data_IF_422100594855
#
_entry.id   IF_422100594855
#
_cell.length_a   1.000
_cell.length_b   1.000
_cell.length_c   1.000
_cell.angle_alpha   90.00
_cell.angle_beta   90.00
_cell.angle_gamma   90.00
#
_symmetry.space_group_name_H-M   'P 1'
#
loop_
_entity.id
_entity.type
_entity.pdbx_description
1 polymer ?
#
# COMPACT_ATOMS: atom_id res chain seq x y z
N UNK A 1 11.42 15.06 2.84
CA UNK A 1 10.37 14.19 2.53
C UNK A 1 10.63 13.71 1.25
N UNK A 2 9.78 12.44 1.31
CA UNK A 2 10.35 11.54 0.28
C UNK A 2 9.53 11.19 -0.94
N UNK A 3 9.74 11.57 -2.41
CA UNK A 3 8.61 11.64 -3.64
C UNK A 3 9.56 10.25 -4.59
N UNK A 4 8.89 9.78 -4.96
CA UNK A 4 8.95 8.76 -6.40
C UNK A 4 8.05 8.60 -7.14
N UNK A 5 8.01 7.80 -8.48
CA UNK A 5 6.86 6.81 -9.03
C UNK A 5 7.64 5.94 -9.58
N UNK A 6 6.84 4.91 -9.51
CA UNK A 6 6.96 3.43 -10.04
C UNK A 6 6.33 3.64 -11.76
N UNK A 7 7.08 3.32 -12.52
CA UNK A 7 6.83 4.02 -14.05
C UNK A 7 6.76 2.82 -14.68
N UNK A 8 7.30 1.31 -14.51
CA UNK A 8 7.23 0.49 -15.91
C UNK A 8 7.19 -0.83 -14.45
N UNK A 9 6.06 -2.03 -14.64
CA UNK A 9 6.05 -2.96 -13.80
C UNK A 9 5.87 -4.37 -14.74
N UNK A 10 6.48 -4.99 -14.72
CA UNK A 10 5.94 -6.73 -15.41
C UNK A 10 6.22 -7.58 -14.37
N UNK A 11 6.09 -8.50 -14.59
CA UNK A 11 6.49 -10.13 -13.91
C UNK A 11 7.85 -10.44 -13.51
N UNK A 12 8.46 -9.87 -13.87
CA UNK A 12 10.60 -10.16 -13.82
C UNK A 12 10.56 -9.01 -13.65
N UNK A 13 10.37 -7.70 -13.99
CA UNK A 13 11.30 -6.57 -13.64
C UNK A 13 10.29 -5.30 -13.04
N UNK A 14 10.52 -4.18 -12.21
CA UNK A 14 9.70 -3.34 -11.71
C UNK A 14 11.33 -1.70 -11.79
N UNK A 15 10.52 -1.16 -11.84
CA UNK A 15 11.52 0.21 -12.57
C UNK A 15 10.88 1.81 -12.13
N UNK A 16 11.67 2.62 -11.57
CA UNK A 16 11.03 3.82 -11.13
C UNK A 16 11.86 4.66 -10.83
N UNK A 17 12.08 5.94 -10.03
CA UNK A 17 12.57 6.92 -9.41
C UNK A 17 12.21 6.93 -7.83
N UNK A 18 13.14 7.33 -6.84
CA UNK A 18 12.75 7.74 -5.66
C UNK A 18 13.82 8.91 -4.99
N UNK A 19 13.49 10.05 -4.42
CA UNK A 19 14.12 11.02 -3.95
C UNK A 19 13.48 11.22 -2.98
N UNK A 20 14.65 12.22 -1.68
CA UNK A 20 14.37 12.60 -0.62
C UNK A 20 14.90 14.27 -0.23
N UNK A 21 14.32 14.84 -0.03
CA UNK A 21 15.66 16.04 0.64
C UNK A 21 16.66 16.03 1.49
N UNK A 22 16.31 14.76 2.54
CA UNK A 22 17.02 14.31 3.77
C UNK A 22 18.10 14.00 3.33
N UNK A 23 18.20 13.78 1.73
CA UNK A 23 19.94 14.03 1.23
C UNK A 23 20.39 12.83 0.90
N UNK A 24 19.64 11.26 1.55
CA UNK A 24 20.72 10.25 1.21
C UNK A 24 19.85 8.58 0.66
N UNK A 25 19.35 8.56 -0.27
CA UNK A 25 18.66 7.38 -0.86
C UNK A 25 19.81 6.91 -1.84
N UNK A 26 20.52 7.08 -2.12
CA UNK A 26 21.85 6.64 -3.24
C UNK A 26 22.18 5.61 -2.67
N UNK A 27 22.49 4.25 -3.47
CA UNK A 27 22.73 3.09 -2.63
C UNK A 27 22.58 2.34 -2.06
N UNK A 28 20.79 2.66 -1.24
CA UNK A 28 19.84 2.08 -0.69
C UNK A 28 19.26 1.20 -1.08
N UNK A 29 18.70 0.24 -0.18
CA UNK A 29 18.01 -0.99 -0.83
C UNK A 29 16.47 -0.44 -1.03
N UNK A 30 15.83 -0.83 -1.60
CA UNK A 30 14.40 -1.06 -2.15
C UNK A 30 13.96 -2.19 -2.10
N UNK A 31 12.71 -2.32 -1.39
CA UNK A 31 12.23 -4.05 -1.30
C UNK A 31 10.85 -3.71 -2.28
N UNK A 32 10.71 -4.58 -3.07
CA UNK A 32 9.56 -4.77 -3.95
C UNK A 32 8.18 -5.73 -2.84
N UNK A 33 6.78 -4.96 -2.87
CA UNK A 33 6.24 -6.38 -1.90
C UNK A 33 4.67 -6.18 -2.63
N UNK A 34 4.27 -7.31 -2.31
CA UNK A 34 3.01 -8.03 -2.84
C UNK A 34 2.50 -8.16 -1.65
N UNK A 35 1.69 -7.42 -0.49
CA UNK A 35 1.18 -7.54 0.49
C UNK A 35 2.23 -7.82 1.42
N UNK A 36 1.76 -8.66 2.26
CA UNK A 36 3.23 -8.88 3.34
C UNK A 36 4.39 -9.81 2.40
N UNK A 37 4.55 -10.47 1.37
CA UNK A 37 5.29 -10.85 0.76
C UNK A 37 6.69 -10.11 -0.10
N UNK A 38 7.76 -10.16 0.47
CA UNK A 38 8.58 -9.43 -0.52
C UNK A 38 8.75 -10.25 -1.68
N UNK A 39 8.88 -9.82 -2.54
CA UNK A 39 9.01 -10.10 -4.10
C UNK A 39 10.41 -9.56 -5.02
N UNK A 40 10.91 -8.82 -4.96
CA UNK A 40 12.52 -8.48 -5.39
C UNK A 40 13.15 -7.35 -4.72
N UNK A 41 14.33 -7.24 -4.27
CA UNK A 41 14.94 -6.37 -4.00
C UNK A 41 16.00 -5.41 -5.44
N UNK A 42 16.40 -3.73 -5.02
CA UNK A 42 17.05 -3.47 -5.50
C UNK A 42 18.26 -2.04 -4.55
N UNK A 43 18.85 -1.71 -5.79
CA UNK A 43 19.39 -0.42 -5.39
C UNK A 43 18.69 0.72 -5.75
N UNK A 44 19.05 1.91 -5.20
CA UNK A 44 19.14 3.31 -6.16
C UNK A 44 20.38 3.59 -6.50
N UNK A 45 20.42 3.23 -7.73
CA UNK A 45 22.05 3.67 -8.38
C UNK A 45 21.84 4.25 -9.88
N UNK A 46 20.53 3.90 -10.37
CA UNK A 46 20.34 4.57 -11.91
C UNK A 46 20.53 5.60 -12.31
N UNK A 47 21.56 5.95 -12.81
CA UNK A 47 21.88 8.30 -13.35
C UNK A 47 20.66 8.43 -14.11
N UNK A 48 19.69 9.42 -14.05
CA UNK A 48 18.64 10.07 -14.80
C UNK A 48 18.91 11.67 -15.18
N UNK A 49 19.18 11.82 -16.29
CA UNK A 49 19.36 12.77 -16.68
C UNK A 49 18.52 14.16 -16.78
N UNK A 50 17.05 13.61 -16.82
CA UNK A 50 16.06 14.65 -16.43
C UNK A 50 15.89 14.89 -15.42
N UNK A 51 16.03 13.78 -14.22
CA UNK A 51 16.58 14.42 -12.86
C UNK A 51 17.62 15.64 -12.31
N UNK A 52 18.37 14.82 -13.32
CA UNK A 52 19.42 16.06 -12.62
C UNK A 52 19.63 17.26 -13.15
N UNK A 53 18.87 17.60 -14.63
CA UNK A 53 18.36 18.62 -15.25
C UNK A 53 17.33 19.67 -14.51
N UNK A 54 16.62 18.55 -13.74
CA UNK A 54 15.64 19.02 -12.92
C UNK A 54 16.13 19.63 -11.42
N UNK A 55 17.35 19.64 -11.30
CA UNK A 55 18.25 20.05 -9.74
C UNK A 55 17.73 18.97 -8.73
N UNK A 56 17.02 17.89 -9.05
CA UNK A 56 16.91 16.67 -7.85
C UNK A 56 18.33 16.06 -7.05
N UNK A 57 18.94 16.30 -6.61
CA UNK A 57 20.09 15.36 -6.07
C UNK A 57 21.42 15.75 -7.74
N UNK A 58 21.93 14.15 -7.25
CA UNK A 58 23.08 13.92 -8.27
C UNK A 58 22.88 13.38 -9.69
N UNK A 59 21.38 13.23 -10.04
CA UNK A 59 20.75 12.28 -10.50
C UNK A 59 20.28 10.83 -10.45
N UNK A 60 21.06 10.17 -9.59
CA UNK A 60 21.51 8.62 -9.06
C UNK A 60 20.02 8.52 -8.05
N UNK A 61 19.22 8.81 -8.39
CA UNK A 61 17.56 8.69 -8.27
C UNK A 61 16.86 7.91 -9.03
N UNK A 62 17.14 6.84 -9.74
CA UNK A 62 16.44 6.13 -10.68
C UNK A 62 16.89 4.39 -10.13
N UNK A 63 15.66 3.54 -10.09
CA UNK A 63 16.01 2.10 -9.58
C UNK A 63 15.23 1.01 -10.89
N UNK A 64 15.83 0.34 -10.85
CA UNK A 64 15.39 -0.56 -11.75
C UNK A 64 16.29 -2.33 -11.08
N UNK A 65 15.43 -3.22 -10.38
CA UNK A 65 15.42 -4.54 -10.32
C UNK A 65 14.49 -5.45 -10.79
N UNK A 66 14.60 -6.79 -10.23
CA UNK A 66 13.70 -7.78 -10.72
C UNK A 66 13.36 -8.26 -9.74
N UNK A 67 11.85 -8.66 -10.04
CA UNK A 67 11.11 -8.97 -9.34
C UNK A 67 9.99 -10.71 -9.96
N UNK A 68 9.48 -11.31 -8.88
CA UNK A 68 9.03 -12.24 -9.78
C UNK A 68 7.34 -12.09 -9.09
N UNK A 69 6.51 -11.88 -9.93
CA UNK A 69 4.94 -11.27 -9.43
C UNK A 69 4.25 -11.95 -10.50
N UNK A 70 3.13 -12.74 -10.32
CA UNK A 70 2.31 -13.36 -11.15
C UNK A 70 1.50 -12.18 -11.66
N UNK A 71 1.34 -12.28 -13.01
CA UNK A 71 0.20 -11.24 -13.73
C UNK A 71 -0.64 -10.86 -13.59
N UNK A 72 -1.44 -11.48 -12.41
CA UNK A 72 -2.59 -10.67 -11.97
C UNK A 72 -2.78 -10.22 -10.93
N UNK A 73 -1.35 -9.72 -10.39
CA UNK A 73 -1.34 -9.00 -9.09
C UNK A 73 -0.13 -7.96 -9.12
N UNK A 74 0.35 -7.72 -10.68
CA UNK A 74 1.59 -6.36 -10.90
C UNK A 74 0.92 -5.02 -10.51
N UNK A 75 -0.34 -4.86 -9.89
CA UNK A 75 -0.92 -3.79 -9.67
C UNK A 75 -1.42 -3.14 -8.37
N UNK A 76 -0.85 -4.52 -7.62
CA UNK A 76 -1.06 -4.56 -6.34
C UNK A 76 0.62 -4.04 -5.34
N UNK A 77 1.87 -4.39 -6.66
CA UNK A 77 2.90 -4.29 -6.04
C UNK A 77 3.80 -2.84 -5.50
N UNK A 78 3.97 -2.81 -4.54
CA UNK A 78 4.57 -1.56 -3.27
C UNK A 78 6.17 -1.31 -3.60
N UNK A 79 6.62 -0.51 -3.84
CA UNK A 79 7.73 -0.15 -3.32
C UNK A 79 8.19 0.45 -1.80
N UNK A 80 9.03 -0.33 -0.99
CA UNK A 80 9.22 0.18 0.23
C UNK A 80 10.98 0.22 0.52
N UNK A 81 11.33 1.53 1.02
CA UNK A 81 12.87 1.32 1.11
C UNK A 81 13.18 0.56 2.47
N UNK A 82 14.60 0.19 2.53
CA UNK A 82 14.75 -0.44 3.53
C UNK A 82 14.84 0.37 4.64
N UNK A 83 14.46 -0.06 5.98
CA UNK A 83 14.59 0.27 7.29
C UNK A 83 13.78 1.79 7.36
N UNK A 84 12.84 1.90 6.84
CA UNK A 84 11.94 3.05 6.24
C UNK A 84 10.39 2.53 5.98
N UNK A 85 9.22 3.13 6.98
CA UNK A 85 7.78 3.43 6.35
C UNK A 85 7.51 4.15 5.22
N UNK A 86 8.42 4.12 4.64
CA UNK A 86 8.40 5.21 3.12
C UNK A 86 8.09 4.09 2.11
N UNK A 87 6.93 4.34 1.78
CA UNK A 87 5.99 3.15 0.61
C UNK A 87 5.60 4.47 -0.69
N UNK A 88 6.23 3.90 -2.49
CA UNK A 88 5.89 4.37 -3.18
C UNK A 88 4.66 3.44 -3.89
N UNK A 89 3.61 4.05 -3.79
CA UNK A 89 2.59 3.38 -4.77
C UNK A 89 2.45 3.56 -6.41
N UNK A 90 1.72 2.92 -7.29
CA UNK A 90 1.89 2.53 -8.59
C UNK A 90 1.08 3.49 -9.04
N UNK A 91 0.81 4.90 -8.64
CA UNK A 91 0.00 5.70 -9.37
C UNK A 91 -0.14 5.73 -11.27
N UNK A 92 1.26 5.86 -11.16
CA UNK A 92 1.24 6.41 -12.31
C UNK A 92 1.93 5.01 -13.46
N UNK A 93 2.52 3.72 -12.84
CA UNK A 93 3.18 3.26 -13.61
C UNK A 93 2.14 2.23 -14.80
N UNK A 94 3.09 2.16 -16.26
CA UNK A 94 2.62 1.13 -17.21
C UNK A 94 2.80 -0.50 -16.68
N UNK A 95 1.71 -0.95 -16.46
CA UNK A 95 1.59 -2.48 -16.33
C UNK A 95 1.90 -3.24 -17.40
N UNK A 96 2.93 -3.85 -17.74
CA UNK A 96 2.93 -4.81 -19.34
C UNK A 96 2.72 -6.20 -18.59
N UNK A 97 1.54 -6.63 -18.99
CA UNK A 97 1.22 -8.17 -19.06
C UNK A 97 0.27 -8.45 -19.99
N UNK A 98 0.67 -9.80 -19.91
CA UNK A 98 0.00 -10.26 -20.88
C UNK A 98 -1.18 -11.28 -20.84
N UNK A 99 -1.64 -10.92 -19.62
CA UNK A 99 -2.57 -11.41 -18.59
C UNK A 99 -4.06 -9.97 -18.68
N UNK A 100 -5.20 -10.48 -19.29
CA UNK A 100 -5.90 -9.45 -19.21
C UNK A 100 -6.43 -9.02 -17.77
N UNK A 101 -6.21 -7.84 -17.59
CA UNK A 101 -6.49 -6.88 -16.88
C UNK A 101 -7.94 -7.02 -16.38
N UNK A 102 -7.88 -7.76 -15.41
CA UNK A 102 -9.83 -7.68 -14.75
C UNK A 102 -9.50 -6.73 -13.60
N UNK A 103 -9.60 -5.40 -14.54
CA UNK A 103 -10.43 -4.14 -13.60
C UNK A 103 -12.18 -3.81 -14.11
N UNK A 104 -12.36 -4.88 -13.34
CA UNK A 104 -14.30 -4.61 -12.77
C UNK A 104 -14.88 -5.81 -11.68
N UNK A 105 -14.87 -5.58 -10.69
CA UNK A 105 -16.13 -6.20 -9.95
C UNK A 105 -17.05 -5.98 -10.53
N UNK A 106 -17.97 -7.68 -10.67
CA UNK A 106 -19.28 -7.87 -11.88
C UNK A 106 -20.49 -7.28 -10.92
N UNK A 107 -21.32 -6.31 -11.91
CA UNK A 107 -22.44 -5.79 -10.83
C UNK A 107 -22.93 -7.35 -9.78
N UNK A 108 -23.29 -7.72 -10.54
CA UNK A 108 -23.41 -9.13 -9.05
C UNK A 108 -22.63 -9.22 -8.13
N UNK A 109 -21.09 -9.50 -8.47
CA UNK A 109 -20.71 -9.58 -7.38
C UNK A 109 -20.30 -8.67 -5.85
N UNK A 110 -20.51 -7.13 -6.55
CA UNK A 110 -20.55 -6.24 -5.79
C UNK A 110 -21.78 -6.51 -4.77
N UNK A 111 -23.16 -7.09 -5.95
CA UNK A 111 -24.45 -7.14 -4.91
C UNK A 111 -24.03 -8.13 -4.05
N UNK A 112 -23.45 -9.02 -4.14
CA UNK A 112 -23.52 -10.19 -3.16
C UNK A 112 -22.66 -9.94 -2.00
N UNK A 113 -21.78 -8.82 -2.08
CA UNK A 113 -20.64 -8.68 -1.21
C UNK A 113 -21.27 -7.56 -0.03
N UNK A 114 -22.31 -6.69 -0.57
CA UNK A 114 -22.96 -5.45 -0.06
C UNK A 114 -23.97 -6.19 0.71
N UNK A 115 -24.60 -7.50 0.36
CA UNK A 115 -25.88 -8.24 0.83
C UNK A 115 -24.76 -8.97 2.11
N UNK A 116 -23.92 -9.44 2.03
CA UNK A 116 -22.65 -9.73 3.49
C UNK A 116 -22.31 -8.57 4.12
N UNK A 117 -22.00 -7.70 3.65
CA UNK A 117 -21.87 -6.52 4.83
C UNK A 117 -23.35 -5.98 5.40
N UNK A 118 -23.90 -5.67 4.90
CA UNK A 118 -25.57 -5.85 5.11
C UNK A 118 -26.01 -6.70 6.51
N UNK A 119 -25.61 -7.73 6.44
CA UNK A 119 -26.00 -8.82 7.27
C UNK A 119 -24.67 -8.77 8.39
N UNK A 120 -23.70 -8.38 7.87
CA UNK A 120 -22.81 -8.49 8.83
C UNK A 120 -23.04 -6.96 10.10
N UNK A 121 -23.52 -5.64 9.33
CA UNK A 121 -24.06 -4.88 10.16
C UNK A 121 -25.39 -5.42 10.94
N UNK A 122 -26.04 -5.66 10.25
CA UNK A 122 -27.45 -6.29 10.93
C UNK A 122 -27.39 -7.07 12.07
N UNK A 123 -26.35 -7.56 12.28
CA UNK A 123 -25.91 -8.98 13.58
C UNK A 123 -24.46 -8.36 14.30
N UNK A 124 -24.76 -6.97 14.16
CA UNK A 124 -23.49 -6.09 15.03
C UNK A 124 -22.14 -6.56 15.03
N UNK A 125 -22.07 -7.31 13.88
CA UNK A 125 -20.56 -8.03 13.67
C UNK A 125 -19.85 -6.73 13.30
N UNK A 126 -19.84 -5.47 12.57
CA UNK A 126 -19.35 -4.45 12.34
C UNK A 126 -20.27 -3.55 12.55
N UNK A 127 -19.15 -2.18 12.78
CA UNK A 127 -19.65 -0.83 13.35
C UNK A 127 -20.63 0.15 11.66
N UNK A 128 -21.14 0.57 12.48
CA UNK A 128 -21.69 1.49 11.15
C UNK A 128 -20.89 2.56 10.21
N UNK A 129 -19.56 2.89 10.70
CA UNK A 129 -18.44 3.16 10.56
C UNK A 129 -17.60 2.48 9.38
N UNK A 130 -17.53 0.80 9.98
CA UNK A 130 -17.11 -0.02 9.13
C UNK A 130 -17.56 -0.47 7.88
N UNK A 131 -19.24 -0.68 7.83
CA UNK A 131 -20.04 -0.57 6.80
C UNK A 131 -19.80 0.45 6.06
N UNK A 132 -19.47 1.77 6.20
CA UNK A 132 -19.43 2.44 5.03
C UNK A 132 -18.02 2.72 4.55
N UNK A 133 -17.22 2.69 5.34
CA UNK A 133 -16.10 2.45 4.75
C UNK A 133 -15.51 1.09 3.91
N UNK A 134 -15.93 0.01 4.23
CA UNK A 134 -15.61 -1.17 3.34
C UNK A 134 -17.18 -0.79 2.14
N UNK A 135 -17.75 -0.32 2.12
CA UNK A 135 -18.96 -0.03 0.47
C UNK A 135 -18.10 1.25 -0.20
N UNK A 136 -17.34 2.15 0.26
CA UNK A 136 -17.16 2.92 -0.21
C UNK A 136 -15.56 2.34 -0.80
N UNK A 137 -14.85 1.74 0.19
CA UNK A 137 -13.27 1.10 -0.29
C UNK A 137 -13.58 0.58 -1.82
N UNK A 138 -14.97 -0.42 -2.23
CA UNK A 138 -15.35 -0.99 -3.17
C UNK A 138 -15.57 -0.01 -4.26
N UNK A 139 -16.49 1.22 -4.39
CA UNK A 139 -16.84 1.97 -4.98
C UNK A 139 -15.91 2.70 -5.87
N UNK A 140 -14.50 3.27 -4.99
CA UNK A 140 -14.19 4.38 -5.64
C UNK A 140 -12.51 4.19 -5.43
N UNK A 141 -11.74 2.51 -5.18
CA UNK A 141 -10.32 2.21 -5.10
C UNK A 141 -9.48 3.36 -4.66
N UNK A 142 -10.00 4.23 -3.49
CA UNK A 142 -8.63 5.05 -3.31
C UNK A 142 -9.36 5.37 -1.70
N UNK A 143 -8.21 5.07 -0.60
CA UNK A 143 -8.28 6.45 0.97
C UNK A 143 -7.23 6.26 0.99
N UNK A 144 -6.94 7.43 1.46
CA UNK A 144 -5.39 7.79 2.43
C UNK A 144 -6.33 7.55 3.79
N UNK A 145 -5.74 6.99 5.15
CA UNK A 145 -5.60 7.14 6.26
C UNK A 145 -4.83 7.93 6.83
N UNK A 146 -5.27 9.24 6.96
CA UNK A 146 -4.44 10.02 7.67
C UNK A 146 -3.84 9.45 8.78
N UNK A 147 -2.80 9.94 9.38
CA UNK A 147 -1.54 9.27 10.04
C UNK A 147 -1.96 9.68 11.24
N UNK A 148 -3.02 9.31 12.57
CA UNK A 148 -3.59 9.27 13.82
C UNK A 148 -2.38 8.63 14.49
N UNK A 149 -1.59 9.48 14.96
CA UNK A 149 -0.55 9.94 16.14
C UNK A 149 -1.35 9.02 16.93
N UNK A 150 -1.52 7.98 17.40
CA UNK A 150 -1.88 6.91 18.72
C UNK A 150 -0.69 7.87 19.54
N UNK A 151 -1.20 8.36 20.45
CA UNK A 151 -0.56 9.37 22.31
C UNK A 151 -0.83 8.26 23.25
N UNK A 152 0.34 7.89 23.57
CA UNK A 152 0.46 7.14 24.42
C UNK A 152 0.33 6.59 25.95
N UNK A 153 -0.80 7.98 25.74
CA UNK A 153 -1.83 8.06 27.11
C UNK A 153 -3.19 7.20 27.07
N UNK A 154 -3.10 7.02 25.84
CA UNK A 154 -4.38 5.91 25.56
C UNK A 154 -4.23 4.19 26.26
N UNK A 155 -2.92 4.13 26.89
CA UNK A 155 -2.66 2.80 26.87
C UNK A 155 -3.24 2.25 28.92
N UNK A 156 -3.41 3.16 29.10
CA UNK A 156 -3.56 2.95 30.45
C UNK A 156 -5.43 2.69 30.99
N UNK A 157 -6.13 3.08 29.52
CA UNK A 157 -7.47 3.09 29.63
C UNK A 157 -7.69 1.24 29.53
N UNK A 158 -7.40 0.39 28.72
CA UNK A 158 -7.44 -0.80 28.65
C UNK A 158 -7.27 -2.31 29.58
N UNK A 159 -6.24 -1.62 30.59
CA UNK A 159 -5.89 -2.14 32.01
C UNK A 159 -6.74 -1.92 33.04
N UNK A 160 -8.30 -1.96 33.11
CA UNK A 160 -9.01 -2.17 34.05
C UNK A 160 -10.31 -3.13 33.83
N UNK A 161 -9.56 -4.52 34.30
CA UNK A 161 -10.07 -5.67 35.06
C UNK A 161 -11.51 -6.33 34.15
N UNK A 162 -10.97 -7.55 33.82
CA UNK A 162 -11.81 -8.79 33.22
C UNK A 162 -12.52 -9.44 34.47
N UNK A 163 -12.75 -9.25 35.51
CA UNK A 163 -13.41 -9.55 36.84
C UNK A 163 -14.25 -8.89 36.80
N UNK A 164 -15.02 -7.76 36.23
CA UNK A 164 -16.68 -7.35 36.17
C UNK A 164 -17.85 -7.66 35.58
N UNK A 165 -17.65 -8.11 34.35
CA UNK A 165 -18.48 -8.49 33.36
C UNK A 165 -19.10 -10.28 33.84
N UNK A 166 -18.86 -10.74 34.78
CA UNK A 166 -18.69 -12.53 35.28
C UNK A 166 -19.63 -12.10 36.49
N UNK A 167 -19.94 -11.33 37.08
CA UNK A 167 -20.64 -11.16 37.87
C UNK A 167 -22.20 -10.73 37.72
N UNK A 168 -22.41 -9.70 36.46
CA UNK A 168 -23.52 -9.41 35.91
C UNK A 168 -24.55 -10.69 35.03
N UNK A 169 -23.88 -11.88 34.82
CA UNK A 169 -24.56 -12.91 34.67
C UNK A 169 -24.89 -14.20 35.30
N UNK A 170 -25.29 -13.58 36.66
CA UNK A 170 -25.97 -14.41 38.01
C UNK A 170 -27.45 -13.94 38.44
#
# INVERSE_FOLDING_TARGET
MIRGSIEHVTNDVIQGWIYSEDGNIRERTLLAFRGDSCVGAGRVNMFRADLADAGMGDGHLGFTFAISVPPQDLGSVVVKLEGSDAVLLQRSAVVTGTGSASRDLGRTEVRERLASLKWALKHGRISQGDFDFLRILWSTGVYERGLVRRNSADDGAVMEKPLGVATQLL
#
